data_IF_443920030310
#
_entry.id   IF_443920030310
#
_cell.length_a   1.000
_cell.length_b   1.000
_cell.length_c   1.000
_cell.angle_alpha   90.00
_cell.angle_beta   90.00
_cell.angle_gamma   90.00
#
_symmetry.space_group_name_H-M   'P 1'
#
loop_
_entity.id
_entity.type
_entity.pdbx_description
1 polymer ?
#
# COMPACT_ATOMS: atom_id res chain seq x y z
N UNK A 1 -5.57 -23.70 -0.20
CA UNK A 1 -6.14 -23.58 0.78
C UNK A 1 -6.90 -24.82 1.56
N UNK A 2 -7.91 -25.50 0.37
CA UNK A 2 -8.85 -26.35 0.91
C UNK A 2 -8.11 -27.89 1.04
N UNK A 3 -7.21 -27.96 0.08
CA UNK A 3 -6.35 -29.07 0.02
C UNK A 3 -6.25 -29.85 1.98
N UNK A 4 -6.38 -31.15 1.76
CA UNK A 4 -6.09 -31.97 3.43
C UNK A 4 -4.96 -32.07 4.15
N UNK A 5 -3.91 -32.37 2.97
CA UNK A 5 -2.31 -31.98 3.25
C UNK A 5 -2.17 -30.52 3.37
N UNK A 6 -2.18 -29.39 2.85
CA UNK A 6 -2.01 -28.07 3.68
C UNK A 6 -3.00 -27.59 4.83
N UNK A 7 -4.05 -27.87 4.50
CA UNK A 7 -4.86 -28.04 6.17
C UNK A 7 -3.76 -28.44 7.32
N UNK A 8 -3.58 -29.23 7.28
CA UNK A 8 -2.93 -30.09 8.09
C UNK A 8 -1.31 -29.38 8.17
N UNK A 9 -0.62 -29.29 7.13
CA UNK A 9 0.65 -28.60 7.39
C UNK A 9 0.52 -27.17 7.75
N UNK A 10 -0.58 -26.48 7.99
CA UNK A 10 -0.80 -25.23 8.07
C UNK A 10 -1.80 -25.22 9.83
N UNK A 11 -1.34 -26.84 10.17
CA UNK A 11 -2.38 -26.99 11.51
C UNK A 11 -3.67 -26.15 11.74
N UNK A 12 -4.49 -26.47 10.38
CA UNK A 12 -5.83 -25.84 10.78
C UNK A 12 -6.97 -26.89 11.11
N UNK A 13 -7.59 -26.64 12.65
CA UNK A 13 -8.75 -27.60 12.63
C UNK A 13 -9.28 -28.39 11.94
N UNK A 14 -9.62 -29.58 11.56
CA UNK A 14 -10.73 -30.60 10.54
C UNK A 14 -12.27 -30.03 11.00
N UNK A 15 -12.72 -29.50 12.02
CA UNK A 15 -13.89 -29.10 12.45
C UNK A 15 -14.43 -27.90 11.42
N UNK A 16 -13.37 -27.03 10.97
CA UNK A 16 -13.01 -25.27 10.84
C UNK A 16 -14.15 -25.74 8.93
N UNK A 17 -14.54 -24.69 8.92
CA UNK A 17 -15.34 -25.02 7.48
C UNK A 17 -14.75 -24.72 6.39
N UNK A 18 -14.15 -24.58 4.99
CA UNK A 18 -14.07 -24.58 3.41
C UNK A 18 -13.64 -23.28 3.71
N UNK A 19 -12.07 -23.37 3.64
CA UNK A 19 -11.68 -21.61 3.49
C UNK A 19 -12.10 -20.86 2.00
N UNK A 20 -12.81 -19.34 1.79
CA UNK A 20 -12.74 -18.89 1.22
C UNK A 20 -12.10 -17.54 1.12
N UNK A 21 -11.77 -16.94 -0.16
CA UNK A 21 -10.60 -15.72 -0.41
C UNK A 21 -11.45 -14.66 0.13
N UNK A 22 -12.87 -14.22 0.03
CA UNK A 22 -14.04 -13.41 0.93
C UNK A 22 -14.88 -14.08 0.70
N UNK A 23 -15.69 -13.45 1.81
CA UNK A 23 -16.85 -13.62 2.38
C UNK A 23 -17.81 -12.46 2.44
N UNK A 24 -19.28 -12.56 1.81
CA UNK A 24 -19.99 -11.57 2.48
C UNK A 24 -20.19 -11.32 4.08
N UNK A 25 -19.77 -10.25 4.06
CA UNK A 25 -20.89 -9.97 5.89
C UNK A 25 -20.98 -8.77 5.91
N UNK A 26 -22.34 -8.49 6.99
CA UNK A 26 -22.60 -7.05 7.18
C UNK A 26 -21.32 -6.33 7.82
N UNK A 27 -21.50 -5.31 7.25
CA UNK A 27 -20.43 -4.48 8.13
C UNK A 27 -20.60 -3.06 7.90
N UNK A 28 -20.78 -2.46 8.84
CA UNK A 28 -20.91 -0.46 9.03
C UNK A 28 -20.00 -0.04 9.23
N UNK A 29 -19.51 0.85 8.37
CA UNK A 29 -18.54 1.67 7.85
C UNK A 29 -18.29 2.88 9.29
N UNK A 30 -17.57 2.97 10.08
CA UNK A 30 -17.07 4.06 11.06
C UNK A 30 -16.64 4.87 10.72
N UNK A 31 -15.61 5.02 10.01
CA UNK A 31 -15.05 6.14 9.13
C UNK A 31 -15.25 6.32 7.93
N UNK A 32 -15.45 7.64 7.27
CA UNK A 32 -15.43 8.31 6.06
C UNK A 32 -14.31 8.69 5.59
N UNK A 33 -13.50 9.27 6.50
CA UNK A 33 -12.37 9.91 6.58
C UNK A 33 -11.29 9.48 7.56
N UNK A 34 -9.63 9.38 6.89
CA UNK A 34 -8.51 9.02 7.66
C UNK A 34 -8.02 10.08 8.13
N UNK A 35 -7.98 11.12 7.79
CA UNK A 35 -6.72 12.91 8.03
C UNK A 35 -6.55 12.48 9.58
N UNK A 36 -7.71 12.37 10.17
CA UNK A 36 -7.20 12.40 11.85
C UNK A 36 -6.05 11.50 12.22
N UNK A 37 -6.70 9.97 12.07
CA UNK A 37 -4.88 8.96 11.85
C UNK A 37 -4.26 9.74 11.45
N UNK A 38 -4.04 10.17 10.28
CA UNK A 38 -2.25 10.22 9.38
C UNK A 38 -1.96 11.42 10.55
N UNK A 39 -2.87 12.58 10.51
CA UNK A 39 -2.00 13.00 11.87
C UNK A 39 -1.40 12.98 12.92
N UNK A 40 -2.24 11.49 13.78
CA UNK A 40 -2.07 11.40 14.90
C UNK A 40 -0.52 10.62 15.03
N UNK A 41 -0.24 9.67 13.29
CA UNK A 41 1.00 9.08 13.23
C UNK A 41 1.86 10.26 12.94
N UNK A 42 1.58 10.74 12.24
CA UNK A 42 3.20 12.29 11.73
C UNK A 42 3.24 13.06 12.80
N UNK A 43 2.88 13.36 14.52
CA UNK A 43 2.76 13.87 15.63
C UNK A 43 3.84 12.93 16.54
N UNK A 44 3.75 10.95 15.99
CA UNK A 44 4.22 10.24 16.91
C UNK A 44 5.33 9.81 16.07
N UNK A 45 6.02 10.75 15.13
CA UNK A 45 7.16 10.43 14.35
C UNK A 45 7.45 9.74 13.84
N UNK A 46 6.40 8.58 12.81
CA UNK A 46 6.54 7.20 12.75
C UNK A 46 6.46 7.53 10.66
N UNK A 47 7.63 7.16 10.67
CA UNK A 47 7.35 6.81 8.87
C UNK A 47 6.00 6.48 8.25
N UNK A 48 5.65 7.25 7.17
CA UNK A 48 4.52 6.42 6.75
C UNK A 48 4.78 6.41 5.14
N UNK A 49 4.44 5.23 4.45
CA UNK A 49 4.31 4.80 3.07
C UNK A 49 2.81 4.52 2.94
N UNK A 50 2.67 5.58 1.66
CA UNK A 50 1.16 5.14 0.75
C UNK A 50 1.73 4.41 -0.66
N UNK A 51 1.61 3.79 -1.08
CA UNK A 51 1.73 3.16 -2.57
C UNK A 51 0.51 2.73 -3.36
N UNK A 52 0.57 3.09 -4.57
CA UNK A 52 -0.48 2.94 -5.28
C UNK A 52 0.17 2.30 -6.70
N UNK A 53 -1.00 1.37 -7.26
CA UNK A 53 -1.10 0.63 -8.53
C UNK A 53 -1.68 1.45 -9.15
N UNK A 54 -0.49 2.39 -10.61
CA UNK A 54 -1.41 3.69 -11.46
C UNK A 54 -2.60 3.04 -11.97
N UNK A 55 -2.65 1.74 -12.11
CA UNK A 55 -3.31 1.20 -13.19
C UNK A 55 -4.71 0.68 -12.43
N UNK A 56 -4.90 0.75 -11.19
CA UNK A 56 -6.50 0.33 -9.97
C UNK A 56 -7.31 1.40 -10.54
N UNK A 57 -8.64 1.62 -10.71
CA UNK A 57 -9.73 2.07 -10.56
C UNK A 57 -10.84 1.75 -9.86
N UNK A 58 -10.52 0.80 -8.90
CA UNK A 58 -11.58 0.81 -7.22
C UNK A 58 -10.47 1.38 -6.40
N UNK A 59 -9.48 1.69 -5.89
CA UNK A 59 -8.98 3.14 -5.14
C UNK A 59 -7.38 3.04 -6.18
N UNK A 60 -7.82 4.09 -6.60
CA UNK A 60 -6.89 4.84 -7.97
C UNK A 60 -5.96 5.44 -6.96
N UNK A 61 -5.11 5.42 -7.84
CA UNK A 61 -3.90 6.58 -7.56
C UNK A 61 -3.94 7.83 -6.92
N UNK A 62 -5.33 8.51 -7.68
CA UNK A 62 -5.22 10.18 -7.91
C UNK A 62 -5.86 10.53 -6.65
N UNK A 63 -6.83 10.05 -5.74
CA UNK A 63 -7.36 9.62 -4.68
C UNK A 63 -6.41 9.95 -3.60
N UNK A 64 -5.47 8.93 -3.67
CA UNK A 64 -4.55 8.76 -2.57
C UNK A 64 -3.10 9.99 -3.03
N UNK A 65 -3.21 10.39 -4.12
CA UNK A 65 -2.52 11.57 -4.20
C UNK A 65 -3.28 12.94 -3.78
N UNK A 66 -4.21 12.56 -4.11
CA UNK A 66 -5.14 14.12 -3.09
C UNK A 66 -5.49 14.26 -1.87
N UNK A 67 -5.74 12.93 -1.32
CA UNK A 67 -5.29 12.66 0.23
C UNK A 67 -4.17 13.39 0.57
N UNK A 68 -3.01 12.38 0.22
CA UNK A 68 -1.70 12.61 0.77
C UNK A 68 -1.47 14.25 0.72
N UNK A 69 -1.91 15.00 0.04
CA UNK A 69 -1.72 16.60 -0.14
C UNK A 69 -2.78 17.48 0.40
N UNK A 70 -3.96 16.32 0.48
CA UNK A 70 -5.03 17.25 1.74
C UNK A 70 -4.48 17.12 3.27
N UNK A 71 -3.61 16.11 3.49
CA UNK A 71 -3.16 16.16 4.91
C UNK A 71 -1.94 17.51 4.95
N UNK A 72 -1.68 18.30 4.59
CA UNK A 72 -0.84 19.82 4.23
C UNK A 72 0.34 19.57 5.19
N UNK A 73 1.23 18.44 4.93
CA UNK A 73 2.39 17.96 5.52
C UNK A 73 3.43 18.72 4.84
N UNK A 74 4.81 19.12 4.78
CA UNK A 74 5.93 20.35 4.38
C UNK A 74 6.09 18.91 3.14
N UNK A 75 6.31 20.07 1.77
CA UNK A 75 6.87 18.85 0.75
C UNK A 75 7.75 19.68 0.42
N UNK A 76 8.79 17.75 0.74
CA UNK A 76 10.07 17.57 0.34
C UNK A 76 10.76 17.50 -0.63
N UNK A 77 10.27 16.37 -1.64
CA UNK A 77 10.44 16.63 -2.86
C UNK A 77 9.12 16.35 -3.80
N UNK A 78 8.69 16.70 -4.92
CA UNK A 78 7.66 16.74 -5.62
C UNK A 78 8.07 15.85 -6.76
N UNK A 79 6.70 14.82 -7.22
CA UNK A 79 6.45 14.50 -8.18
C UNK A 79 7.76 13.78 -8.96
N UNK A 80 8.50 13.29 -8.31
CA UNK A 80 10.33 12.45 -9.12
C UNK A 80 9.65 10.77 -9.61
N UNK A 81 10.32 10.79 -10.72
CA UNK A 81 10.61 9.23 -10.87
C UNK A 81 11.58 8.77 -10.28
N UNK A 82 11.31 7.53 -10.14
CA UNK A 82 12.04 6.91 -8.99
C UNK A 82 12.39 5.20 -9.96
N UNK A 83 13.50 4.58 -10.28
CA UNK A 83 14.17 3.58 -10.92
C UNK A 83 14.67 2.40 -10.42
N UNK A 84 13.72 1.56 -11.40
CA UNK A 84 14.11 0.15 -10.60
C UNK A 84 14.84 -0.36 -11.98
N UNK A 85 16.28 -0.89 -11.74
CA UNK A 85 17.17 -1.63 -12.74
C UNK A 85 16.70 -0.45 -14.33
N UNK A 86 16.71 0.11 -14.39
CA UNK A 86 17.43 1.51 -15.29
C UNK A 86 15.86 2.28 -15.66
N UNK A 87 14.57 1.33 -15.50
CA UNK A 87 13.37 1.84 -15.87
C UNK A 87 12.75 2.63 -14.37
N UNK A 88 12.01 3.24 -15.01
CA UNK A 88 10.77 4.18 -14.64
C UNK A 88 9.94 3.14 -13.81
N UNK A 89 10.14 2.97 -11.92
CA UNK A 89 9.25 2.11 -11.30
C UNK A 89 7.83 2.81 -11.15
N UNK A 90 7.75 3.89 -10.81
CA UNK A 90 6.91 5.12 -10.91
C UNK A 90 6.80 6.83 -10.54
N UNK A 91 6.54 7.16 -9.77
CA UNK A 91 6.44 8.78 -9.63
C UNK A 91 6.39 8.83 -8.08
N UNK A 92 6.84 9.65 -7.32
CA UNK A 92 7.22 9.75 -5.67
C UNK A 92 6.75 11.60 -5.29
N UNK A 93 6.24 11.72 -4.18
CA UNK A 93 5.75 12.88 -3.65
C UNK A 93 6.53 12.11 -2.24
N UNK A 94 7.74 13.24 -1.65
CA UNK A 94 7.83 13.24 -0.33
C UNK A 94 7.64 14.40 0.40
N UNK A 95 6.68 14.30 1.50
CA UNK A 95 6.87 15.18 2.79
C UNK A 95 6.99 14.42 3.83
N UNK A 96 7.07 15.46 4.87
CA UNK A 96 7.80 15.43 6.02
C UNK A 96 6.76 14.50 6.61
N UNK A 97 7.47 13.06 6.91
CA UNK A 97 7.06 12.10 7.48
C UNK A 97 5.75 10.77 6.43
N UNK A 98 5.88 11.24 5.41
CA UNK A 98 4.63 10.53 4.50
C UNK A 98 5.31 10.33 3.18
N UNK A 99 5.67 9.48 2.83
CA UNK A 99 6.39 9.62 1.54
C UNK A 99 4.93 8.53 0.45
N UNK A 100 4.00 9.78 -0.96
CA UNK A 100 3.49 8.80 -1.42
C UNK A 100 4.15 8.23 -2.66
N UNK A 101 3.62 7.30 -3.70
CA UNK A 101 4.54 6.65 -4.82
C UNK A 101 2.92 5.72 -5.57
N UNK A 102 3.44 6.27 -6.71
CA UNK A 102 2.86 5.24 -7.86
C UNK A 102 3.63 3.97 -8.36
N UNK A 103 3.61 2.57 -8.33
CA UNK A 103 3.87 1.55 -8.61
C UNK A 103 3.32 1.58 -10.27
N UNK A 104 4.36 2.12 -11.20
CA UNK A 104 3.77 2.07 -12.93
C UNK A 104 3.52 0.53 -13.23
N UNK A 105 2.19 0.73 -14.17
CA UNK A 105 1.74 -0.36 -14.21
C UNK A 105 1.26 -1.78 -13.59
N UNK A 106 1.03 -1.28 -12.04
CA UNK A 106 0.29 -2.16 -11.36
C UNK A 106 -1.15 -1.71 -11.06
N UNK A 107 -2.06 -2.76 -10.92
CA UNK A 107 -2.96 -2.17 -10.44
C UNK A 107 -3.62 -2.64 -8.90
N UNK A 108 -4.64 -3.30 -8.35
CA UNK A 108 -5.02 -2.82 -6.98
C UNK A 108 -4.22 -3.94 -6.56
N UNK A 109 -3.87 -5.08 -6.23
CA UNK A 109 -2.83 -6.22 -5.68
C UNK A 109 -1.33 -5.81 -6.55
N UNK A 110 -0.75 -4.45 -6.18
CA UNK A 110 0.33 -4.05 -6.97
C UNK A 110 1.52 -5.21 -6.82
N UNK A 111 1.69 -5.80 -5.57
CA UNK A 111 2.63 -7.10 -5.76
C UNK A 111 2.75 -7.95 -6.42
N UNK A 112 1.32 -8.70 -6.91
CA UNK A 112 0.71 -9.41 -7.66
C UNK A 112 1.25 -9.31 -9.23
N UNK A 113 1.24 -8.08 -9.49
CA UNK A 113 1.34 -7.50 -11.13
C UNK A 113 2.74 -7.11 -11.00
N UNK A 114 3.32 -6.29 -10.15
CA UNK A 114 4.79 -5.34 -10.25
C UNK A 114 5.70 -5.87 -9.09
N UNK A 115 5.81 -6.98 -8.95
CA UNK A 115 6.03 -8.09 -7.29
C UNK A 115 7.90 -7.00 -7.12
N UNK A 116 9.22 -7.11 -8.32
CA UNK A 116 10.45 -6.51 -7.81
C UNK A 116 9.85 -5.29 -7.20
N UNK A 117 9.42 -4.28 -8.38
CA UNK A 117 9.45 -2.82 -8.20
C UNK A 117 8.63 -2.60 -6.80
N UNK A 118 7.48 -3.22 -6.29
CA UNK A 118 6.77 -3.17 -5.15
C UNK A 118 7.35 -3.60 -3.85
N UNK A 119 8.49 -4.93 -4.32
CA UNK A 119 9.16 -5.12 -2.93
C UNK A 119 10.74 -4.30 -2.67
N UNK A 120 11.03 -3.54 -4.27
CA UNK A 120 12.16 -2.48 -3.97
C UNK A 120 11.33 -1.15 -3.44
N UNK A 121 10.41 -0.46 -3.67
CA UNK A 121 9.87 0.21 -2.49
C UNK A 121 9.65 0.26 -1.57
N UNK A 122 8.79 -1.28 -0.90
CA UNK A 122 8.69 -1.26 0.16
C UNK A 122 9.66 -1.73 0.79
N UNK A 123 11.20 -2.37 0.35
CA UNK A 123 12.49 -2.83 1.24
C UNK A 123 13.06 -1.07 1.71
N UNK A 124 13.20 -0.45 0.42
CA UNK A 124 14.09 1.20 0.19
C UNK A 124 13.29 2.42 1.76
N UNK A 125 11.54 1.69 1.89
CA UNK A 125 11.15 2.46 3.06
C UNK A 125 11.57 1.80 4.54
N UNK A 126 11.14 0.35 4.50
CA UNK A 126 11.65 -0.18 5.85
C UNK A 126 13.31 -0.19 6.38
N UNK A 127 14.27 0.09 5.10
CA UNK A 127 15.60 0.21 5.47
C UNK A 127 15.55 2.02 5.47
N UNK A 128 14.63 2.89 6.08
CA UNK A 128 15.05 4.30 5.48
C UNK A 128 15.86 4.91 4.68
N UNK A 129 15.50 3.99 3.29
CA UNK A 129 16.48 4.30 2.19
C UNK A 129 15.54 4.91 1.46
N UNK A 130 15.89 6.57 0.39
CA UNK A 130 14.98 6.62 -1.03
C UNK A 130 14.36 5.81 -1.84
N UNK A 131 13.27 6.08 -2.49
CA UNK A 131 12.93 5.30 -3.36
C UNK A 131 13.12 5.95 -4.34
#
# INVERSE_FOLDING_TARGET
MNQKNVRKALHIPVKLPEWNICINFDYQTQYSDMTPFYKKIYASKIPMLLYYGDTDLVCNFLMGQKFSAQLGFPIIEHEKAWKFNGQVGGFKTVYDGLTFTTIRGAGHMAPQWRAPETAYAIKQFVSNQPI
#
